data_IF_148601350116
#
_entry.id   IF_148601350116
#
_cell.length_a   1.000
_cell.length_b   1.000
_cell.length_c   1.000
_cell.angle_alpha   90.00
_cell.angle_beta   90.00
_cell.angle_gamma   90.00
#
_symmetry.space_group_name_H-M   'P 1'
#
loop_
_entity.id
_entity.type
_entity.pdbx_description
1 polymer ?
#
# COMPACT_ATOMS: atom_id res chain seq x y z
N UNK A 1 -22.70 11.29 -80.49
CA UNK A 1 -22.02 10.85 -79.75
C UNK A 1 -22.03 11.37 -78.20
N UNK A 2 -22.61 10.84 -77.00
CA UNK A 2 -23.25 11.02 -76.10
C UNK A 2 -21.89 10.80 -75.24
N UNK A 3 -21.77 11.70 -73.94
CA UNK A 3 -20.42 11.48 -73.15
C UNK A 3 -21.69 11.53 -72.18
N UNK A 4 -21.21 10.08 -71.31
CA UNK A 4 -22.12 9.98 -70.13
C UNK A 4 -20.50 10.49 -69.01
N UNK A 5 -21.21 11.59 -68.16
CA UNK A 5 -20.63 11.70 -66.84
C UNK A 5 -20.34 11.30 -65.81
N UNK A 6 -19.46 10.23 -65.60
CA UNK A 6 -19.70 9.42 -64.21
C UNK A 6 -19.34 10.72 -62.76
N UNK A 7 -20.33 10.62 -62.48
CA UNK A 7 -20.31 11.80 -60.86
C UNK A 7 -20.06 10.73 -59.91
N UNK A 8 -18.86 10.31 -59.57
CA UNK A 8 -18.07 10.21 -58.22
C UNK A 8 -18.23 10.72 -56.99
N UNK A 9 -19.26 10.39 -55.94
CA UNK A 9 -19.56 10.68 -54.95
C UNK A 9 -18.92 10.28 -53.96
N UNK A 10 -17.72 11.12 -53.30
CA UNK A 10 -16.83 10.63 -52.54
C UNK A 10 -17.30 10.95 -50.49
N UNK A 11 -18.08 10.30 -50.17
CA UNK A 11 -18.45 9.67 -48.89
C UNK A 11 -17.04 10.10 -47.97
N UNK A 12 -17.35 11.20 -47.96
CA UNK A 12 -16.54 11.46 -46.30
C UNK A 12 -17.47 11.22 -45.56
N UNK A 13 -16.82 9.75 -44.58
CA UNK A 13 -17.43 9.41 -43.01
C UNK A 13 -16.59 10.06 -42.08
N UNK A 14 -17.30 11.70 -42.36
CA UNK A 14 -16.80 12.15 -41.01
C UNK A 14 -17.23 11.40 -39.46
N UNK A 15 -16.14 10.62 -39.00
CA UNK A 15 -16.51 9.51 -37.94
C UNK A 15 -16.44 10.59 -36.52
N UNK A 16 -17.61 11.24 -36.04
CA UNK A 16 -17.71 11.78 -34.93
C UNK A 16 -17.36 10.90 -34.34
N UNK A 17 -15.91 11.45 -33.49
CA UNK A 17 -15.68 11.25 -32.19
C UNK A 17 -16.69 11.22 -30.67
N UNK A 18 -17.57 10.52 -30.59
CA UNK A 18 -18.48 10.83 -29.59
C UNK A 18 -17.59 10.84 -27.89
N UNK A 19 -17.24 11.86 -28.01
CA UNK A 19 -16.94 12.32 -26.59
C UNK A 19 -17.76 11.53 -25.53
N UNK A 20 -17.17 10.18 -25.23
CA UNK A 20 -17.75 9.61 -24.41
C UNK A 20 -18.23 10.35 -22.99
N UNK A 21 -19.15 10.76 -22.24
CA UNK A 21 -19.44 11.04 -20.79
C UNK A 21 -18.11 9.89 -19.54
N UNK A 22 -17.49 11.03 -18.77
CA UNK A 22 -17.24 9.93 -18.43
C UNK A 22 -18.22 9.05 -17.13
N UNK A 23 -17.68 8.30 -16.91
CA UNK A 23 -18.20 7.31 -16.06
C UNK A 23 -18.69 8.00 -14.58
N UNK A 24 -19.90 7.85 -14.29
CA UNK A 24 -20.65 8.05 -13.02
C UNK A 24 -19.37 7.83 -11.76
N UNK A 25 -19.28 6.26 -11.63
CA UNK A 25 -18.02 5.51 -11.12
C UNK A 25 -17.01 5.09 -11.20
N UNK A 26 -16.08 6.19 -10.74
CA UNK A 26 -14.68 6.34 -10.60
C UNK A 26 -13.92 4.65 -10.20
N UNK A 27 -12.95 4.87 -10.51
CA UNK A 27 -12.22 3.83 -9.83
C UNK A 27 -11.66 4.28 -8.50
N UNK A 28 -11.52 3.30 -7.73
CA UNK A 28 -10.96 3.59 -6.71
C UNK A 28 -9.77 2.70 -6.01
N UNK A 29 -8.16 3.73 -6.10
CA UNK A 29 -7.19 2.76 -5.16
C UNK A 29 -6.66 3.55 -4.44
N UNK A 30 -7.20 2.50 -2.88
CA UNK A 30 -6.52 2.86 -1.93
C UNK A 30 -5.23 2.24 -1.13
N UNK A 31 -4.36 3.14 -1.44
CA UNK A 31 -2.97 2.34 -0.92
C UNK A 31 -2.81 2.54 1.11
N UNK A 32 -2.97 1.83 1.51
CA UNK A 32 -2.62 1.62 2.85
C UNK A 32 -0.84 1.18 3.34
N UNK A 33 -0.28 2.33 3.35
CA UNK A 33 0.82 1.93 4.23
C UNK A 33 1.31 1.28 5.67
N UNK A 34 2.17 0.18 5.44
CA UNK A 34 2.40 -0.33 7.55
C UNK A 34 3.70 0.77 8.07
N UNK A 35 3.20 1.46 8.89
CA UNK A 35 4.04 2.06 9.92
C UNK A 35 4.64 3.12 8.95
N UNK A 36 4.01 3.87 8.03
CA UNK A 36 4.94 4.95 7.43
C UNK A 36 4.46 6.04 8.17
N UNK A 37 5.73 6.97 8.55
CA UNK A 37 5.83 8.23 9.05
C UNK A 37 5.55 9.35 8.33
N UNK A 38 4.88 10.37 8.59
CA UNK A 38 4.66 11.47 7.96
C UNK A 38 6.21 12.75 7.53
N UNK A 39 7.26 11.89 8.26
CA UNK A 39 8.08 12.66 7.83
C UNK A 39 9.07 11.74 7.10
N UNK A 40 8.44 10.97 6.23
CA UNK A 40 9.31 9.65 5.49
C UNK A 40 9.19 10.04 4.23
N UNK A 41 8.59 10.89 3.97
CA UNK A 41 8.19 11.26 2.42
C UNK A 41 8.37 13.18 1.85
N UNK A 42 9.35 13.19 1.11
CA UNK A 42 9.77 14.05 0.62
C UNK A 42 8.83 15.73 0.33
N UNK A 43 7.82 15.06 -0.08
CA UNK A 43 6.56 16.37 -0.67
C UNK A 43 6.26 16.87 0.81
N UNK A 44 6.68 16.37 2.06
CA UNK A 44 6.17 17.00 3.45
C UNK A 44 6.95 18.09 4.25
N UNK A 45 8.49 18.22 3.30
CA UNK A 45 9.22 19.50 3.51
C UNK A 45 9.43 20.20 4.85
N UNK A 46 9.72 19.00 5.58
CA UNK A 46 9.96 19.33 6.85
C UNK A 46 11.66 19.80 7.09
N UNK A 47 11.86 20.63 8.22
CA UNK A 47 12.56 21.28 8.46
C UNK A 47 14.53 20.49 8.48
N UNK A 48 14.32 19.57 8.67
CA UNK A 48 15.36 18.64 8.45
C UNK A 48 15.36 17.40 7.43
N UNK A 49 16.81 17.53 6.89
CA UNK A 49 16.86 17.17 5.17
C UNK A 49 16.76 15.60 5.17
N UNK A 50 15.52 15.30 4.79
CA UNK A 50 14.69 14.04 4.42
C UNK A 50 15.87 13.20 3.24
N UNK A 51 16.07 12.20 4.08
CA UNK A 51 17.24 10.99 3.68
C UNK A 51 16.64 10.41 2.67
N UNK A 52 15.13 10.48 2.41
CA UNK A 52 14.55 9.19 1.47
C UNK A 52 14.75 9.82 0.36
N UNK A 53 14.34 8.57 -0.54
CA UNK A 53 13.80 9.28 -2.42
C UNK A 53 12.23 8.47 -2.56
N UNK A 54 11.58 9.69 -2.53
CA UNK A 54 10.18 9.10 -3.20
C UNK A 54 9.52 10.54 -4.37
N UNK A 55 9.78 10.15 -5.14
CA UNK A 55 9.71 11.09 -6.11
C UNK A 55 7.94 10.73 -7.01
N UNK A 56 7.41 9.36 -6.51
CA UNK A 56 6.28 9.26 -7.29
C UNK A 56 5.33 9.39 -6.06
N UNK A 57 6.04 9.36 -5.01
CA UNK A 57 4.74 9.72 -3.65
C UNK A 57 4.87 11.65 -4.07
N UNK A 58 6.07 12.31 -4.21
CA UNK A 58 5.80 13.26 -4.42
C UNK A 58 5.32 14.03 -5.59
N UNK A 59 5.42 13.28 -6.61
CA UNK A 59 4.39 13.08 -8.04
C UNK A 59 2.91 13.32 -7.61
N UNK A 60 2.75 12.00 -6.89
CA UNK A 60 1.12 12.16 -6.56
C UNK A 60 0.72 13.06 -5.65
N UNK A 61 1.58 13.58 -4.80
CA UNK A 61 1.03 14.75 -3.41
C UNK A 61 0.72 16.19 -4.70
N UNK A 62 1.75 16.46 -5.82
CA UNK A 62 1.39 17.42 -6.63
C UNK A 62 0.29 17.55 -7.40
N UNK A 63 -0.19 15.91 -7.70
CA UNK A 63 -1.38 16.10 -8.48
C UNK A 63 -2.66 16.11 -8.07
N UNK A 64 -2.57 16.02 -6.56
CA UNK A 64 -3.79 15.66 -5.89
C UNK A 64 -3.61 16.94 -4.56
N UNK A 65 -4.48 16.21 -3.64
CA UNK A 65 -4.57 17.42 -2.32
C UNK A 65 -3.76 16.42 -1.35
N UNK A 66 -3.06 17.38 -0.46
CA UNK A 66 -2.23 16.90 0.76
C UNK A 66 -3.20 16.95 2.11
N UNK A 67 -3.22 16.19 2.85
CA UNK A 67 -3.83 16.77 4.32
C UNK A 67 -3.09 16.73 5.69
N UNK A 68 -2.48 18.11 5.58
CA UNK A 68 -1.99 18.20 6.77
C UNK A 68 -2.27 17.81 8.24
N UNK A 69 -3.03 17.82 8.51
CA UNK A 69 -3.71 17.62 9.45
C UNK A 69 -5.08 16.33 9.31
N UNK A 70 -4.53 15.73 8.86
CA UNK A 70 -5.22 13.94 9.09
C UNK A 70 -4.24 13.29 9.40
N UNK A 71 -5.12 12.49 10.15
CA UNK A 71 -4.51 11.91 11.92
C UNK A 71 -5.26 10.51 11.80
N UNK A 72 -4.39 9.02 12.11
CA UNK A 72 -4.70 8.05 12.47
C UNK A 72 -5.45 7.51 13.56
N UNK A 73 -6.24 6.81 13.65
CA UNK A 73 -7.36 6.89 14.73
C UNK A 73 -7.33 6.25 15.39
N UNK A 74 -5.99 5.83 15.33
CA UNK A 74 -5.00 4.72 16.20
C UNK A 74 -3.76 4.29 16.34
N UNK A 75 -2.77 4.73 17.18
CA UNK A 75 -1.47 4.33 17.06
C UNK A 75 -0.67 3.44 16.55
N UNK A 76 -1.67 2.26 16.42
CA UNK A 76 -1.38 1.01 16.07
C UNK A 76 -2.18 0.57 14.68
N UNK A 77 -1.73 -0.91 14.16
CA UNK A 77 -2.31 -0.89 13.06
C UNK A 77 -4.34 -1.58 12.78
N UNK A 78 -4.02 -3.08 13.86
CA UNK A 78 -4.87 -3.68 14.03
C UNK A 78 -6.34 -2.39 14.06
N UNK A 79 -6.50 -1.43 15.05
CA UNK A 79 -7.62 -0.70 15.14
C UNK A 79 -7.75 0.07 14.55
N UNK A 80 -6.83 0.93 14.03
CA UNK A 80 -6.91 1.38 12.58
C UNK A 80 -7.39 1.11 11.18
N UNK A 81 -6.92 0.33 11.20
CA UNK A 81 -7.05 -0.54 9.56
C UNK A 81 -9.03 -1.05 9.83
N UNK A 82 -9.24 -1.49 11.30
CA UNK A 82 -10.66 -1.82 11.64
C UNK A 82 -11.47 -0.32 11.10
N UNK A 83 -11.13 0.57 11.62
CA UNK A 83 -11.86 2.17 11.82
C UNK A 83 -11.59 2.69 10.24
N UNK A 84 -10.80 2.49 9.76
CA UNK A 84 -10.64 2.77 8.21
C UNK A 84 -12.02 1.89 6.94
N UNK A 85 -12.24 0.66 7.61
CA UNK A 85 -13.17 -0.51 6.99
C UNK A 85 -14.27 0.18 7.42
N UNK A 86 -14.51 0.55 8.74
CA UNK A 86 -16.09 0.49 9.40
C UNK A 86 -16.40 1.94 9.19
N UNK A 87 -15.45 2.56 9.30
CA UNK A 87 -15.49 4.26 9.39
C UNK A 87 -16.14 4.48 10.99
N UNK A 88 -16.03 3.86 11.89
CA UNK A 88 -16.35 3.37 13.18
C UNK A 88 -14.46 3.53 14.10
N UNK A 89 -14.62 5.00 14.91
CA UNK A 89 -13.36 4.64 15.97
C UNK A 89 -13.35 3.66 16.87
N UNK A 90 -12.08 3.66 17.09
CA UNK A 90 -11.53 2.18 17.67
C UNK A 90 -12.46 2.09 19.13
N UNK A 91 -12.69 2.94 20.01
CA UNK A 91 -13.25 3.07 20.65
C UNK A 91 -15.13 2.47 20.74
N UNK A 92 -15.50 2.66 19.88
CA UNK A 92 -16.97 2.66 19.42
C UNK A 92 -16.77 0.97 18.86
N UNK A 93 -15.94 0.48 18.42
CA UNK A 93 -15.61 -1.16 17.80
C UNK A 93 -15.08 -2.15 18.78
N UNK A 94 -14.63 -1.13 20.20
CA UNK A 94 -13.68 -1.85 21.33
C UNK A 94 -12.61 -2.71 20.39
N UNK A 95 -11.91 -2.33 19.52
CA UNK A 95 -10.78 -3.28 18.91
C UNK A 95 -9.88 -2.25 19.17
N UNK A 96 -9.28 -1.77 20.14
CA UNK A 96 -8.04 -1.07 20.65
C UNK A 96 -6.87 -1.34 21.04
N UNK A 97 -6.46 -2.36 20.28
CA UNK A 97 -4.82 -2.81 20.75
C UNK A 97 -4.71 -4.13 19.20
N UNK A 98 -3.69 -3.85 19.28
CA UNK A 98 -2.93 -5.32 18.18
C UNK A 98 -3.12 -6.62 18.80
N UNK A 99 -3.04 -6.57 20.20
CA UNK A 99 -2.54 -8.17 20.65
C UNK A 99 -4.01 -8.60 21.47
N UNK A 100 -4.82 -8.57 20.82
CA UNK A 100 -6.22 -8.55 21.69
C UNK A 100 -7.62 -9.56 21.39
N UNK A 101 -8.04 -9.96 21.85
CA UNK A 101 -9.17 -11.09 21.51
C UNK A 101 -9.29 -12.15 22.61
N UNK A 102 -8.30 -11.91 23.93
CA UNK A 102 -8.47 -12.51 25.20
C UNK A 102 -9.60 -11.66 26.11
N UNK A 103 -10.93 -12.36 26.65
CA UNK A 103 -11.44 -11.63 27.63
C UNK A 103 -10.30 -10.71 28.25
N UNK A 104 -10.82 -9.71 28.94
CA UNK A 104 -9.92 -9.02 30.20
C UNK A 104 -9.83 -10.29 31.36
N UNK A 105 -8.29 -10.64 31.49
CA UNK A 105 -7.68 -11.26 32.32
C UNK A 105 -7.85 -10.34 33.72
N UNK A 106 -7.96 -10.51 34.55
CA UNK A 106 -8.58 -9.09 35.71
C UNK A 106 -6.85 -9.70 35.86
N UNK A 107 -5.90 -10.35 35.76
CA UNK A 107 -5.07 -10.60 36.45
C UNK A 107 -3.37 -10.27 35.29
N UNK A 108 -3.67 -9.80 34.36
CA UNK A 108 -2.51 -9.48 33.69
C UNK A 108 -2.06 -7.69 34.26
N UNK A 109 -1.80 -8.03 35.36
CA UNK A 109 -1.13 -6.63 36.34
C UNK A 109 0.52 -7.24 36.11
N UNK A 110 0.89 -7.26 34.85
CA UNK A 110 2.33 -7.39 34.38
C UNK A 110 2.98 -5.83 35.20
N UNK A 111 3.34 -5.87 36.56
CA UNK A 111 3.60 -4.78 37.26
C UNK A 111 3.13 -3.71 36.72
N UNK A 112 1.78 -3.17 36.03
CA UNK A 112 1.21 -1.77 35.74
C UNK A 112 0.38 -1.72 36.80
N UNK A 113 0.42 -0.35 36.61
CA UNK A 113 -0.30 0.22 37.84
C UNK A 113 -2.01 0.30 37.52
N UNK A 114 -2.51 -0.17 36.06
CA UNK A 114 -3.32 0.08 35.69
C UNK A 114 -3.72 -1.41 34.94
N UNK A 115 -5.31 -1.82 35.10
CA UNK A 115 -5.28 -2.70 33.59
C UNK A 115 -5.97 -1.90 32.67
N UNK A 116 -5.46 -3.02 31.23
CA UNK A 116 -6.01 -2.64 30.20
C UNK A 116 -7.67 -2.61 30.57
N UNK A 117 -8.24 -1.96 29.56
CA UNK A 117 -9.91 -1.92 29.43
C UNK A 117 -9.99 -3.40 27.93
N UNK A 118 -11.29 -4.11 28.74
CA UNK A 118 -11.31 -5.02 27.34
C UNK A 118 -11.41 -4.79 26.30
N UNK A 119 -10.91 -5.54 25.38
CA UNK A 119 -10.38 -5.27 24.10
C UNK A 119 -11.06 -6.05 22.95
N UNK A 120 -12.13 -6.02 22.41
CA UNK A 120 -12.37 -7.43 21.00
C UNK A 120 -11.32 -7.40 20.41
N UNK A 121 -11.02 -8.59 20.13
CA UNK A 121 -9.72 -9.50 19.19
C UNK A 121 -9.85 -8.87 17.84
N UNK A 122 -10.89 -7.92 17.17
CA UNK A 122 -10.69 -7.24 15.83
C UNK A 122 -11.84 -6.77 15.26
N UNK A 123 -12.18 -6.48 13.96
CA UNK A 123 -13.72 -6.30 13.63
C UNK A 123 -14.73 -7.04 14.26
N UNK A 124 -15.69 -6.87 14.50
CA UNK A 124 -17.04 -7.36 14.15
C UNK A 124 -17.11 -7.96 12.63
N UNK A 125 -17.43 -9.39 12.16
CA UNK A 125 -17.83 -9.89 11.41
C UNK A 125 -19.05 -9.30 10.77
N UNK A 126 -20.09 -8.49 11.61
CA UNK A 126 -21.42 -7.71 11.46
C UNK A 126 -21.37 -6.46 10.92
N UNK A 127 -19.85 -5.97 10.92
CA UNK A 127 -19.85 -4.79 10.44
C UNK A 127 -20.05 -4.66 8.93
N UNK A 128 -20.76 -3.20 8.54
CA UNK A 128 -20.86 -3.10 7.52
C UNK A 128 -19.88 -2.09 6.83
N UNK A 129 -19.08 -2.49 6.03
CA UNK A 129 -17.58 -1.60 5.77
C UNK A 129 -18.24 -1.10 4.27
N UNK A 130 -16.79 -0.39 3.78
CA UNK A 130 -16.66 0.55 3.16
C UNK A 130 -16.10 -0.48 1.53
N UNK A 131 -15.97 -1.74 1.78
CA UNK A 131 -15.95 -2.85 0.72
C UNK A 131 -17.30 -3.16 0.49
N UNK A 132 -17.82 -3.41 1.36
CA UNK A 132 -19.34 -3.87 0.86
C UNK A 132 -20.21 -2.88 0.44
N UNK A 133 -20.08 -1.84 0.54
CA UNK A 133 -20.72 -0.51 -0.02
C UNK A 133 -20.37 -0.31 -0.60
N UNK A 134 -19.65 -0.39 -1.52
CA UNK A 134 -18.69 -0.06 -2.88
C UNK A 134 -19.28 -1.62 -3.72
N UNK A 135 -19.07 -2.77 -2.96
CA UNK A 135 -19.72 -4.06 -3.75
C UNK A 135 -21.30 -4.10 -4.01
N UNK A 136 -21.85 -3.49 -2.88
CA UNK A 136 -23.32 -3.20 -3.16
C UNK A 136 -23.77 -1.88 -4.28
N UNK A 137 -22.69 -1.28 -4.60
CA UNK A 137 -22.40 -0.77 -5.91
C UNK A 137 -22.29 -1.04 -6.86
N UNK A 138 -21.89 -2.29 -7.57
CA UNK A 138 -21.84 -2.82 -8.53
C UNK A 138 -19.86 -2.58 -8.49
N UNK A 139 -19.22 -2.62 -7.59
CA UNK A 139 -17.65 -2.34 -8.06
C UNK A 139 -16.94 -3.94 -7.93
N UNK A 140 -16.04 -3.99 -8.79
CA UNK A 140 -15.37 -4.79 -8.08
C UNK A 140 -14.09 -4.88 -7.09
N UNK A 141 -14.39 -5.53 -5.74
CA UNK A 141 -12.91 -5.75 -5.10
C UNK A 141 -12.29 -5.97 -4.68
N UNK A 142 -10.87 -5.60 -4.59
CA UNK A 142 -9.89 -6.51 -4.57
C UNK A 142 -8.96 -6.00 -2.97
N UNK A 143 -7.93 -6.98 -2.56
CA UNK A 143 -7.67 -6.97 -1.41
C UNK A 143 -6.17 -7.88 -1.60
N UNK A 144 -4.67 -6.49 -1.34
CA UNK A 144 -3.43 -7.22 -1.80
C UNK A 144 -2.96 -6.99 0.09
N UNK A 145 -1.88 -7.54 0.05
CA UNK A 145 -1.38 -7.63 1.20
C UNK A 145 -1.71 -7.70 2.56
N UNK A 146 -1.29 -6.90 3.38
CA UNK A 146 -1.58 -7.28 4.87
C UNK A 146 -2.64 -6.79 5.23
N UNK A 147 -3.41 -7.63 6.32
CA UNK A 147 -5.16 -7.35 6.33
C UNK A 147 -5.25 -6.73 7.84
N UNK A 148 -4.91 -7.52 8.82
CA UNK A 148 -4.54 -7.13 10.37
C UNK A 148 -5.83 -6.81 11.17
N UNK A 149 -7.34 -6.90 10.38
CA UNK A 149 -8.42 -6.36 11.41
C UNK A 149 -8.81 -7.31 12.67
N UNK A 150 -8.06 -8.69 12.45
CA UNK A 150 -8.80 -9.75 13.55
C UNK A 150 -7.33 -9.84 14.39
N UNK A 151 -7.73 -10.55 15.14
CA UNK A 151 -6.76 -10.85 16.81
C UNK A 151 -5.09 -11.08 15.85
N UNK A 152 -4.75 -12.09 14.77
CA UNK A 152 -4.21 -12.62 13.80
C UNK A 152 -4.56 -12.38 12.75
N UNK A 153 -3.45 -12.55 11.44
CA UNK A 153 -3.66 -12.92 10.31
C UNK A 153 -4.32 -14.46 10.03
N UNK A 154 -4.92 -14.84 10.78
CA UNK A 154 -5.07 -15.92 10.53
C UNK A 154 -6.89 -15.78 11.14
N UNK A 155 -7.06 -15.33 12.16
CA UNK A 155 -8.61 -15.10 12.44
C UNK A 155 -9.73 -14.43 12.08
N UNK A 156 -11.06 -14.89 11.93
CA UNK A 156 -11.91 -14.23 11.16
C UNK A 156 -12.09 -12.53 11.58
N UNK A 157 -12.83 -11.90 10.73
CA UNK A 157 -12.94 -12.19 9.66
C UNK A 157 -11.96 -12.05 8.48
N UNK A 158 -11.73 -12.66 7.22
CA UNK A 158 -11.04 -12.58 6.55
C UNK A 158 -11.07 -11.08 5.66
N UNK A 159 -10.66 -11.02 4.23
CA UNK A 159 -10.91 -10.45 3.06
C UNK A 159 -12.60 -10.65 2.79
N UNK A 160 -12.91 -11.53 2.31
CA UNK A 160 -13.93 -11.91 1.59
C UNK A 160 -14.80 -12.01 2.51
N UNK A 161 -14.54 -12.48 4.00
CA UNK A 161 -15.94 -12.14 4.64
C UNK A 161 -16.22 -10.64 4.87
N UNK A 162 -15.78 -9.50 4.32
CA UNK A 162 -15.91 -8.47 4.52
C UNK A 162 -15.92 -7.53 3.02
N UNK A 163 -16.28 -8.50 2.09
CA UNK A 163 -16.94 -8.38 0.56
C UNK A 163 -15.91 -8.10 -0.50
N UNK A 164 -14.73 -8.42 -0.09
CA UNK A 164 -13.41 -8.28 -1.29
C UNK A 164 -13.52 -9.61 -1.91
N UNK A 165 -14.03 -9.29 -3.10
CA UNK A 165 -13.97 -10.52 -4.66
C UNK A 165 -12.82 -11.45 -4.41
N UNK A 166 -11.76 -10.52 -4.32
CA UNK A 166 -10.85 -11.07 -4.25
C UNK A 166 -9.18 -10.47 -3.24
N UNK A 167 -8.79 -11.72 -2.93
CA UNK A 167 -7.49 -11.72 -1.97
C UNK A 167 -6.46 -12.09 -2.36
N UNK A 168 -5.36 -11.59 -2.00
CA UNK A 168 -4.10 -12.37 -1.82
C UNK A 168 -3.60 -12.52 -0.37
N UNK A 169 -4.54 -12.23 0.83
CA UNK A 169 -4.16 -12.47 2.07
C UNK A 169 -3.25 -13.58 2.78
N UNK A 170 -2.63 -13.11 3.43
CA UNK A 170 -1.63 -14.19 4.27
C UNK A 170 -2.92 -14.80 5.56
N UNK A 171 -2.74 -15.82 5.83
CA UNK A 171 -1.85 -17.18 5.58
C UNK A 171 -1.82 -18.14 4.27
N UNK A 172 -2.90 -17.98 3.81
CA UNK A 172 -3.04 -19.10 2.40
C UNK A 172 -1.72 -18.96 1.54
N UNK A 173 -0.78 -17.67 1.83
CA UNK A 173 -0.11 -17.22 0.43
C UNK A 173 0.69 -16.80 1.25
N UNK A 174 1.92 -17.48 1.89
CA UNK A 174 3.08 -16.97 2.47
C UNK A 174 4.06 -15.98 2.01
N UNK A 175 3.74 -15.74 0.16
CA UNK A 175 4.24 -14.98 -0.78
C UNK A 175 3.58 -13.36 -0.52
N UNK A 176 2.11 -13.54 0.31
CA UNK A 176 1.03 -12.32 0.25
C UNK A 176 1.98 -11.17 1.49
N UNK A 177 3.19 -11.16 2.11
CA UNK A 177 3.57 -10.53 2.63
C UNK A 177 5.07 -9.75 2.00
N UNK A 178 4.70 -9.62 0.31
CA UNK A 178 5.59 -9.39 -0.08
C UNK A 178 7.13 -9.83 -0.02
N UNK A 179 7.97 -8.90 -0.61
CA UNK A 179 9.63 -8.62 -0.30
C UNK A 179 9.80 -9.24 1.00
N UNK A 180 8.73 -8.81 2.12
CA UNK A 180 9.30 -9.38 3.13
C UNK A 180 9.16 -10.52 3.62
N UNK A 181 8.72 -11.62 2.65
CA UNK A 181 8.28 -12.84 3.06
C UNK A 181 9.36 -13.42 3.16
N UNK A 182 9.71 -14.36 4.63
CA UNK A 182 10.62 -15.04 4.64
C UNK A 182 12.28 -15.22 4.75
N UNK A 183 12.48 -13.56 5.16
CA UNK A 183 13.74 -13.10 5.53
C UNK A 183 13.71 -13.00 7.09
N UNK A 184 15.02 -13.96 7.50
CA UNK A 184 15.62 -14.52 8.54
C UNK A 184 17.01 -13.55 8.83
N UNK A 185 17.52 -13.15 7.99
CA UNK A 185 18.53 -12.49 8.07
C UNK A 185 19.04 -11.52 7.14
N UNK A 186 19.08 -10.40 7.99
CA UNK A 186 19.19 -8.76 6.85
C UNK A 186 20.23 -9.39 5.88
N UNK A 187 21.34 -9.70 6.26
CA UNK A 187 22.37 -9.14 5.13
C UNK A 187 22.58 -10.58 4.49
N UNK A 188 21.64 -12.22 4.51
CA UNK A 188 22.07 -12.93 3.64
C UNK A 188 21.00 -13.42 2.76
N UNK A 189 19.74 -12.30 2.27
CA UNK A 189 18.66 -12.47 2.07
C UNK A 189 18.48 -11.73 0.84
N UNK A 190 19.73 -11.81 0.18
CA UNK A 190 19.49 -10.13 -0.88
C UNK A 190 19.07 -11.17 -2.22
N UNK A 191 18.23 -10.44 -3.13
CA UNK A 191 17.92 -10.25 -4.13
C UNK A 191 18.40 -10.91 -5.63
N UNK A 192 18.70 -11.73 -6.39
CA UNK A 192 19.81 -11.76 -7.18
C UNK A 192 18.91 -11.31 -8.70
N UNK A 193 19.34 -10.98 -9.76
CA UNK A 193 18.77 -11.01 -11.02
C UNK A 193 18.85 -12.40 -11.77
N UNK A 194 19.02 -13.48 -11.20
CA UNK A 194 18.38 -15.18 -11.10
C UNK A 194 16.78 -15.05 -11.53
N UNK A 195 16.58 -15.44 -13.10
CA UNK A 195 15.43 -15.30 -13.67
C UNK A 195 14.63 -16.38 -12.36
N UNK A 196 14.86 -17.33 -11.75
CA UNK A 196 14.47 -18.34 -10.84
C UNK A 196 14.21 -17.77 -8.91
N UNK A 197 14.76 -16.77 -8.78
CA UNK A 197 14.44 -16.06 -7.66
C UNK A 197 13.04 -15.91 -7.71
N UNK A 198 12.82 -15.89 -7.22
CA UNK A 198 11.39 -15.41 -6.68
C UNK A 198 11.13 -13.84 -6.24
N UNK A 199 12.06 -13.40 -6.11
CA UNK A 199 12.25 -11.97 -5.41
C UNK A 199 13.36 -11.20 -6.41
N UNK A 200 13.52 -11.93 -7.58
CA UNK A 200 14.40 -11.09 -8.66
C UNK A 200 14.64 -9.48 -8.80
N UNK A 201 15.96 -9.29 -9.33
CA UNK A 201 15.88 -8.01 -9.35
C UNK A 201 15.70 -7.90 -10.19
N UNK A 202 15.09 -6.68 -10.66
CA UNK A 202 14.63 -5.87 -12.08
C UNK A 202 16.54 -4.90 -12.31
N UNK A 203 16.17 -4.73 -13.51
CA UNK A 203 17.22 -4.05 -14.02
C UNK A 203 17.94 -3.11 -13.32
N UNK A 204 17.15 -1.92 -12.96
CA UNK A 204 17.09 -0.56 -11.66
C UNK A 204 17.76 -1.30 -10.24
N UNK A 205 17.62 -2.41 -9.79
CA UNK A 205 17.84 -3.04 -8.63
C UNK A 205 16.95 -2.90 -7.54
N UNK A 206 15.60 -3.28 -8.10
CA UNK A 206 14.71 -3.65 -7.40
C UNK A 206 14.25 -4.80 -7.05
N UNK A 207 13.97 -5.12 -6.15
CA UNK A 207 13.16 -6.55 -6.07
C UNK A 207 11.72 -6.85 -6.06
N UNK A 208 11.53 -7.92 -7.22
CA UNK A 208 9.55 -8.22 -7.71
C UNK A 208 9.66 -8.14 -5.84
N UNK A 209 8.14 -7.71 -5.85
CA UNK A 209 7.24 -7.61 -4.91
C UNK A 209 5.92 -8.22 -5.39
N UNK A 210 5.34 -9.50 -4.49
CA UNK A 210 4.08 -10.18 -4.97
C UNK A 210 2.81 -9.26 -4.49
N UNK A 211 3.14 -8.94 -3.53
CA UNK A 211 1.91 -7.95 -3.00
C UNK A 211 1.68 -7.07 -4.51
N UNK A 212 2.86 -6.26 -4.70
CA UNK A 212 2.49 -5.54 -5.98
C UNK A 212 2.13 -5.78 -6.80
N UNK A 213 2.88 -7.17 -7.58
CA UNK A 213 2.50 -7.93 -8.62
C UNK A 213 0.90 -8.44 -8.76
N UNK A 214 0.30 -8.65 -8.13
CA UNK A 214 -0.90 -9.18 -7.71
C UNK A 214 -1.50 -8.03 -7.73
N UNK A 215 -1.87 -6.64 -7.56
CA UNK A 215 -2.25 -5.23 -7.73
C UNK A 215 -2.07 -4.84 -9.25
N UNK A 216 -1.02 -5.14 -9.53
CA UNK A 216 -1.35 -4.72 -11.17
C UNK A 216 -1.99 -5.56 -12.24
N UNK A 217 -1.75 -6.72 -11.59
CA UNK A 217 -2.45 -7.93 -12.09
C UNK A 217 -4.51 -7.72 -12.08
N UNK A 218 -4.30 -7.11 -10.30
CA UNK A 218 -5.81 -7.07 -10.29
C UNK A 218 -6.79 -5.56 -11.45
N UNK A 219 -5.44 -4.68 -11.36
CA UNK A 219 -5.88 -3.05 -12.26
C UNK A 219 -6.08 -3.67 -13.25
N UNK A 220 -5.55 -4.54 -14.25
CA UNK A 220 -5.62 -5.07 -15.37
C UNK A 220 -6.59 -5.56 -15.74
N UNK A 221 -7.02 -6.39 -14.67
CA UNK A 221 -8.50 -7.36 -14.68
C UNK A 221 -9.49 -6.95 -14.95
N UNK A 222 -9.34 -5.77 -13.60
CA UNK A 222 -11.06 -5.00 -13.72
C UNK A 222 -10.81 -4.08 -14.00
N UNK A 223 -9.93 -3.70 -14.80
CA UNK A 223 -10.15 -2.18 -15.54
C UNK A 223 -11.50 -1.80 -16.63
N UNK A 224 -12.16 -3.18 -16.55
CA UNK A 224 -13.62 -2.72 -17.71
C UNK A 224 -15.14 -2.92 -16.88
N UNK A 225 -14.59 -2.85 -15.46
CA UNK A 225 -15.40 -2.14 -14.48
C UNK A 225 -15.41 -1.54 -13.43
N UNK A 226 -15.63 -0.46 -12.64
CA UNK A 226 -15.76 0.25 -11.71
C UNK A 226 -15.02 -0.52 -10.38
N UNK A 227 -13.62 -0.41 -9.89
CA UNK A 227 -12.79 -1.30 -9.34
C UNK A 227 -12.44 -0.22 -7.83
N UNK A 228 -12.29 -1.27 -6.79
CA UNK A 228 -12.05 -0.52 -5.21
C UNK A 228 -10.63 -1.47 -5.25
N UNK A 229 -9.28 -1.44 -5.09
CA UNK A 229 -8.56 -2.02 -4.57
C UNK A 229 -8.26 -1.47 -3.71
N UNK A 230 -7.96 -2.24 -2.46
CA UNK A 230 -7.36 -2.07 -1.09
C UNK A 230 -5.88 -2.42 -1.06
N UNK A 231 -4.80 -1.76 -1.83
CA UNK A 231 -3.39 -2.23 -1.26
C UNK A 231 -2.95 -1.88 -0.29
N UNK A 232 -2.93 -3.04 0.64
CA UNK A 232 -2.35 -3.11 2.03
C UNK A 232 -0.57 -2.81 2.08
N UNK A 233 0.21 -2.31 1.82
CA UNK A 233 1.77 -2.92 1.87
C UNK A 233 1.93 -3.06 3.39
N UNK A 234 3.02 -4.07 3.42
CA UNK A 234 3.97 -4.72 4.53
C UNK A 234 5.13 -3.60 4.56
N UNK A 235 5.49 -2.99 3.55
CA UNK A 235 6.58 -2.06 4.08
C UNK A 235 5.51 -0.52 4.55
N UNK A 236 6.22 -0.58 5.46
CA UNK A 236 7.78 -0.17 6.06
C UNK A 236 7.84 -1.02 7.24
N UNK A 237 7.01 -1.79 7.55
CA UNK A 237 6.89 -1.98 8.69
C UNK A 237 8.46 -2.87 9.30
N UNK A 238 8.49 -3.53 10.78
CA UNK A 238 9.96 -3.66 11.23
C UNK A 238 9.53 -5.54 10.73
N UNK A 239 10.79 -5.96 10.43
CA UNK A 239 11.67 -5.98 11.03
C UNK A 239 12.71 -5.23 9.44
N UNK A 240 13.08 -3.99 10.19
CA UNK A 240 14.05 -3.26 8.80
C UNK A 240 15.21 -3.99 8.43
N UNK A 241 14.85 -4.11 6.96
CA UNK A 241 15.70 -5.05 5.94
C UNK A 241 15.42 -4.52 4.35
N UNK A 242 16.29 -5.37 3.81
CA UNK A 242 16.33 -4.78 2.40
C UNK A 242 16.68 -6.15 1.46
N UNK A 243 15.85 -6.31 0.39
CA UNK A 243 16.65 -7.31 -0.81
C UNK A 243 17.28 -6.95 -1.37
N UNK A 244 16.88 -5.64 -1.61
CA UNK A 244 18.44 -5.31 -2.53
C UNK A 244 19.55 -4.61 -1.87
N UNK A 245 20.65 -5.40 -2.02
CA UNK A 245 22.11 -5.04 -1.78
C UNK A 245 22.46 -3.45 -2.44
N UNK A 246 22.09 -3.47 -3.50
CA UNK A 246 22.41 -2.24 -4.56
C UNK A 246 21.90 -0.81 -3.51
N UNK A 247 20.64 -1.03 -3.01
CA UNK A 247 19.77 0.01 -2.66
C UNK A 247 20.42 0.47 -1.10
N UNK A 248 20.72 -0.91 -0.31
CA UNK A 248 21.40 -0.71 0.90
C UNK A 248 22.83 0.05 0.88
N UNK A 249 23.46 -0.60 -0.11
CA UNK A 249 25.00 0.12 -0.32
C UNK A 249 24.82 2.16 -0.52
N UNK A 250 23.88 1.84 -1.54
CA UNK A 250 23.70 3.55 -1.94
C UNK A 250 23.02 4.48 -0.75
N UNK A 251 22.57 3.57 0.16
CA UNK A 251 22.12 4.42 1.34
C UNK A 251 23.02 4.65 2.44
N UNK A 252 23.98 3.39 2.77
CA UNK A 252 25.51 3.83 3.37
C UNK A 252 26.08 4.52 3.22
N UNK A 253 26.18 4.85 1.32
CA UNK A 253 27.04 5.75 1.39
C UNK A 253 26.86 7.11 1.16
N UNK A 254 25.23 7.57 0.65
CA UNK A 254 24.47 8.64 1.10
C UNK A 254 24.25 9.34 2.39
N UNK A 255 24.21 8.23 3.54
CA UNK A 255 24.23 8.83 4.69
C UNK A 255 25.43 8.74 5.44
N UNK A 256 27.08 7.87 4.87
CA UNK A 256 27.96 8.71 5.09
C UNK A 256 28.21 7.60 6.67
N UNK A 257 27.60 6.36 6.33
CA UNK A 257 27.57 4.95 7.99
C UNK A 257 28.49 3.85 6.70
N UNK A 258 28.84 3.12 7.45
CA UNK A 258 29.75 1.87 7.67
C UNK A 258 28.31 1.00 6.88
N UNK A 259 28.86 -0.17 6.17
CA UNK A 259 28.05 -0.84 5.32
C UNK A 259 27.73 -2.11 6.74
N UNK A 260 26.89 -2.59 6.67
CA UNK A 260 26.62 -3.36 8.10
C UNK A 260 27.27 -4.60 8.15
N UNK A 261 27.93 -5.18 8.90
CA UNK A 261 29.01 -6.11 9.30
C UNK A 261 28.00 -7.25 10.01
N UNK A 262 27.10 -6.58 10.78
CA UNK A 262 26.14 -7.08 12.49
C UNK A 262 24.81 -7.31 11.51
N UNK A 263 24.01 -8.15 11.05
CA UNK A 263 22.44 -7.99 11.00
C UNK A 263 21.67 -8.05 12.10
N UNK A 264 21.93 -7.81 13.39
CA UNK A 264 20.95 -7.42 14.49
C UNK A 264 21.45 -6.78 15.19
N UNK A 265 22.96 -5.77 15.36
CA UNK A 265 23.69 -4.81 15.80
C UNK A 265 22.94 -3.27 15.56
N UNK A 266 22.40 -3.16 13.94
CA UNK A 266 22.74 -1.94 13.85
C UNK A 266 21.55 -1.08 14.08
N UNK A 267 22.10 -0.19 14.90
CA UNK A 267 21.25 0.88 15.09
C UNK A 267 22.01 2.47 14.66
N UNK A 268 21.35 2.84 14.56
CA UNK A 268 21.38 4.47 14.09
C UNK A 268 20.29 5.58 14.25
N UNK A 269 20.99 6.89 15.39
CA UNK A 269 20.29 7.97 15.70
C UNK A 269 19.65 8.33 14.47
N UNK A 270 17.98 8.58 14.55
CA UNK A 270 17.51 9.38 13.80
C UNK A 270 17.15 9.16 12.54
N UNK A 271 16.62 9.36 11.34
CA UNK A 271 16.62 9.50 9.78
C UNK A 271 17.72 9.08 9.06
N UNK A 272 18.46 8.07 9.84
CA UNK A 272 19.81 7.64 9.09
C UNK A 272 19.96 5.98 9.62
N UNK A 273 19.12 5.07 8.95
CA UNK A 273 18.88 4.14 8.69
C UNK A 273 18.96 3.68 7.97
N UNK A 274 19.83 2.86 6.74
CA UNK A 274 19.99 2.91 5.56
C UNK A 274 18.95 1.70 5.10
N UNK A 275 19.10 0.80 6.00
CA UNK A 275 17.61 -0.55 5.32
C UNK A 275 16.36 0.39 5.27
N UNK A 276 15.89 1.11 6.47
CA UNK A 276 14.87 2.05 6.18
C UNK A 276 14.74 2.80 5.16
N UNK A 277 15.43 3.30 5.12
CA UNK A 277 15.74 4.89 3.48
C UNK A 277 15.73 3.33 2.54
N UNK A 278 16.03 2.34 2.06
CA UNK A 278 15.73 1.68 1.20
C UNK A 278 14.58 0.77 0.95
N UNK A 279 14.13 0.49 2.14
CA UNK A 279 12.63 0.34 2.48
C UNK A 279 11.52 1.52 1.79
N UNK A 280 11.70 2.16 2.02
CA UNK A 280 11.48 3.66 1.64
C UNK A 280 11.43 3.59 0.17
N UNK A 281 12.23 4.15 -0.67
CA UNK A 281 12.84 3.88 -1.97
C UNK A 281 12.04 2.79 -2.60
N UNK A 282 11.99 1.29 -2.24
CA UNK A 282 10.98 0.70 -2.46
C UNK A 282 10.09 0.68 -2.65
N UNK A 283 9.11 0.90 -1.34
CA UNK A 283 7.88 1.07 -1.66
C UNK A 283 7.16 2.38 -2.72
N UNK A 284 8.06 3.48 -2.63
CA UNK A 284 8.38 4.47 -3.60
C UNK A 284 7.76 3.61 -5.29
N UNK A 285 8.78 3.01 -5.45
CA UNK A 285 9.11 2.27 -6.64
C UNK A 285 7.57 1.50 -6.65
N UNK A 286 7.32 0.98 -6.28
CA UNK A 286 6.21 -0.16 -6.39
C UNK A 286 4.93 1.04 -6.55
N UNK A 287 5.01 1.82 -5.57
CA UNK A 287 3.96 3.26 -6.08
C UNK A 287 3.81 3.67 -7.90
N UNK A 288 5.16 3.93 -8.09
CA UNK A 288 5.18 4.14 -9.33
C UNK A 288 4.89 3.18 -10.61
N UNK A 289 5.14 2.03 -10.02
CA UNK A 289 4.64 0.87 -10.85
C UNK A 289 3.27 0.98 -11.29
N UNK A 290 2.35 1.32 -10.50
CA UNK A 290 1.16 1.64 -10.51
C UNK A 290 0.13 2.46 -10.91
N UNK A 291 1.15 3.44 -10.19
CA UNK A 291 0.51 4.77 -11.06
C UNK A 291 1.08 4.90 -12.72
N UNK A 292 1.97 4.24 -12.86
CA UNK A 292 2.45 3.93 -14.57
C UNK A 292 1.52 3.30 -15.12
N UNK A 293 0.94 2.31 -14.39
CA UNK A 293 -0.11 1.60 -15.56
C UNK A 293 -1.23 2.26 -15.27
N UNK A 294 -1.68 2.68 -14.25
CA UNK A 294 -3.08 3.80 -14.30
C UNK A 294 -2.82 5.17 -15.31
N UNK A 295 -1.76 5.58 -15.90
CA UNK A 295 -1.36 6.65 -16.65
C UNK A 295 -0.61 6.36 -18.28
N UNK A 296 -0.96 5.21 -18.45
CA UNK A 296 -0.31 4.66 -19.81
C UNK A 296 -1.58 3.46 -20.18
N UNK A 297 -2.70 2.95 -19.46
CA UNK A 297 -3.20 2.00 -19.81
C UNK A 297 -5.09 3.00 -20.02
N UNK A 298 -5.32 2.81 -21.14
CA UNK A 298 -6.90 3.28 -21.43
C UNK A 298 -7.87 2.77 -20.51
N UNK A 299 -8.85 3.40 -20.34
CA UNK A 299 -10.08 3.46 -19.38
C UNK A 299 -11.19 2.80 -20.36
N UNK A 300 -11.16 1.22 -20.53
CA UNK A 300 -12.23 0.88 -21.42
C UNK A 300 -13.89 1.47 -21.58
N UNK A 301 -13.60 1.75 -20.34
CA UNK A 301 -15.42 2.61 -19.95
C UNK A 301 -15.44 3.97 -20.27
N UNK A 302 -14.06 4.82 -20.71
CA UNK A 302 -14.09 5.69 -21.34
C UNK A 302 -13.13 5.85 -22.46
N UNK A 303 -13.64 5.75 -23.74
CA UNK A 303 -12.33 5.30 -24.94
C UNK A 303 -11.75 7.01 -25.09
N UNK A 304 -10.16 6.71 -25.05
CA UNK A 304 -9.70 7.72 -25.25
C UNK A 304 -8.87 8.54 -24.51
N UNK A 305 -9.40 8.07 -23.06
CA UNK A 305 -8.99 8.24 -21.61
C UNK A 305 -8.26 7.50 -20.96
N UNK A 306 -6.97 7.72 -19.75
CA UNK A 306 -6.35 6.75 -19.13
C UNK A 306 -7.39 6.22 -17.92
N UNK A 307 -6.59 5.22 -17.29
CA UNK A 307 -7.39 4.74 -16.19
C UNK A 307 -7.24 5.76 -15.08
N UNK A 308 -6.03 6.43 -15.25
CA UNK A 308 -5.86 7.22 -13.70
C UNK A 308 -6.56 8.83 -14.14
N UNK A 309 -7.28 9.51 -14.98
CA UNK A 309 -8.29 10.31 -15.52
C UNK A 309 -9.31 9.96 -14.59
N UNK A 310 -9.94 8.87 -14.50
CA UNK A 310 -11.25 8.24 -14.07
C UNK A 310 -10.79 7.22 -12.59
N UNK A 311 -9.96 7.52 -11.79
CA UNK A 311 -9.36 7.16 -10.55
C UNK A 311 -9.27 7.77 -9.75
N UNK A 312 -9.98 7.76 -8.09
CA UNK A 312 -9.69 8.47 -6.97
C UNK A 312 -8.34 7.50 -6.40
N UNK A 313 -7.21 8.39 -6.13
CA UNK A 313 -5.77 7.61 -5.52
C UNK A 313 -6.13 7.67 -3.86
N UNK A 314 -6.65 7.29 -3.24
CA UNK A 314 -6.04 7.71 -1.98
C UNK A 314 -4.79 7.10 -1.01
N UNK A 315 -3.76 7.93 -0.72
CA UNK A 315 -2.41 7.53 -0.10
C UNK A 315 -2.32 7.87 1.30
N UNK A 316 -2.10 6.91 2.28
CA UNK A 316 -2.19 7.03 3.65
C UNK A 316 -1.28 6.11 4.71
N UNK A 317 -0.89 6.12 5.65
CA UNK A 317 -0.36 5.38 6.71
C UNK A 317 -1.49 4.61 7.72
N UNK A 318 -1.45 3.31 8.24
CA UNK A 318 -1.97 3.12 9.25
C UNK A 318 -2.18 3.62 10.31
N UNK A 319 -0.56 4.39 10.83
CA UNK A 319 -0.39 4.67 11.89
C UNK A 319 0.89 5.99 11.25
N UNK A 320 1.53 6.48 12.82
CA UNK A 320 2.81 6.88 12.54
C UNK A 320 3.77 5.88 12.21
N UNK A 321 5.04 6.19 11.84
CA UNK A 321 6.38 5.70 11.87
C UNK A 321 6.70 4.49 13.42
N UNK A 322 7.63 3.86 13.32
CA UNK A 322 8.14 3.01 14.62
C UNK A 322 8.77 3.90 15.20
N UNK A 323 8.96 3.93 16.42
CA UNK A 323 9.56 4.29 17.52
C UNK A 323 10.36 2.97 18.19
N UNK A 324 11.29 2.98 18.26
CA UNK A 324 12.01 1.50 17.94
C UNK A 324 12.77 1.17 19.05
N UNK A 325 13.43 0.55 20.09
CA UNK A 325 14.37 0.68 21.34
C UNK A 325 15.61 0.10 20.63
N UNK A 326 15.95 -0.37 19.59
CA UNK A 326 16.82 -1.24 18.97
C UNK A 326 17.01 -0.17 17.53
N UNK A 327 15.76 0.42 17.04
CA UNK A 327 16.29 0.83 15.74
C UNK A 327 15.41 2.48 15.74
N UNK A 328 16.33 2.89 15.90
CA UNK A 328 15.71 4.59 16.12
C UNK A 328 15.78 5.30 14.66
N UNK A 329 14.07 4.93 14.45
CA UNK A 329 13.77 5.53 12.86
C UNK A 329 12.86 6.82 13.83
N UNK A 330 13.05 7.90 13.87
CA UNK A 330 12.15 8.96 14.26
C UNK A 330 11.39 9.08 13.34
N UNK A 331 10.22 8.82 13.42
CA UNK A 331 9.22 9.42 12.80
C UNK A 331 8.29 9.74 14.00
N UNK A 332 7.82 11.21 13.60
CA UNK A 332 6.96 11.55 14.69
C UNK A 332 5.62 11.24 14.38
N UNK A 333 5.08 10.95 15.09
CA UNK A 333 3.80 10.40 14.91
C UNK A 333 2.64 11.82 15.24
#
# INVERSE_FOLDING_TARGET
MKTSGLLTILLVTLGAVLCADRPDKPHVLFMLIDDLGWQDVVCYDLDEPCPYETPNMDKLSRKGVMFLNGYSPSPVCSPSRGAILSGKHPARTMNTTVASGKPPAPFHRRGNSFIAPWCRGGMDPKEYTITQALKDNGYTTGHVGKWHVAINHHAFPQPVDQGFDFSTHYPKNQMARGVQSGMKNRLANFATKNPKDPYRLDENGYPYDHVTGEALKFLEKSKGSPFFLYYASWLVHSPLQSRSQVLLEKYCKKLGVDYPTDPEGWTLEGQRNPYYCAMVETLDYYIGQMLTLLETTEDPRWPGHKLIENTYIIFTSDNGGMEGHHLEVFTDN
#
